data_IF_413920282927
#
_entry.id   IF_413920282927
#
_cell.length_a   1.000
_cell.length_b   1.000
_cell.length_c   1.000
_cell.angle_alpha   90.00
_cell.angle_beta   90.00
_cell.angle_gamma   90.00
#
_symmetry.space_group_name_H-M   'P 1'
#
loop_
_entity.id
_entity.type
_entity.pdbx_description
1 polymer ?
#
# COMPACT_ATOMS: atom_id res chain seq x y z
N UNK A 1 2.52 1.97 -40.01
CA UNK A 1 2.54 2.13 -38.82
C UNK A 1 3.63 1.75 -38.36
N UNK A 2 5.00 2.47 -38.35
CA UNK A 2 6.35 1.99 -37.91
C UNK A 2 6.25 1.56 -36.63
N UNK A 3 6.63 0.50 -35.97
CA UNK A 3 6.88 0.17 -34.91
C UNK A 3 8.34 0.94 -34.68
N UNK A 4 8.10 1.54 -33.56
CA UNK A 4 9.40 2.20 -32.67
C UNK A 4 10.26 1.54 -31.93
N UNK A 5 10.83 0.94 -32.83
CA UNK A 5 12.10 -0.22 -32.50
C UNK A 5 12.60 -0.25 -30.52
N UNK A 6 12.14 1.17 -30.00
CA UNK A 6 13.15 0.98 -28.80
C UNK A 6 12.06 1.50 -27.59
N UNK A 7 11.06 0.81 -27.58
CA UNK A 7 10.21 1.35 -26.33
C UNK A 7 10.60 -0.38 -25.36
N UNK A 8 10.65 0.32 -24.05
CA UNK A 8 11.16 -0.51 -23.30
C UNK A 8 10.30 -1.23 -22.66
N UNK A 9 9.41 -2.46 -22.58
CA UNK A 9 8.19 -3.08 -22.17
C UNK A 9 8.72 -3.87 -20.38
N UNK A 10 8.31 -3.28 -19.77
CA UNK A 10 7.92 -3.97 -18.64
C UNK A 10 6.22 -4.94 -17.92
N UNK A 11 7.04 -5.76 -17.61
CA UNK A 11 5.95 -6.56 -16.40
C UNK A 11 6.16 -6.82 -15.60
N UNK A 12 4.89 -5.91 -15.00
CA UNK A 12 4.50 -5.86 -13.48
C UNK A 12 3.72 -6.87 -13.12
N UNK A 13 3.91 -7.59 -11.73
CA UNK A 13 3.54 -8.57 -11.25
C UNK A 13 3.46 -8.52 -9.57
N UNK A 14 2.43 -8.67 -9.25
CA UNK A 14 2.35 -8.71 -7.50
C UNK A 14 1.54 -8.02 -6.82
N UNK A 15 0.93 -8.29 -5.74
CA UNK A 15 -0.34 -7.61 -4.74
C UNK A 15 0.01 -6.85 -4.63
N UNK A 16 0.90 -5.68 -4.61
CA UNK A 16 1.36 -4.34 -4.06
C UNK A 16 1.63 -3.36 -5.02
N UNK A 17 0.24 -2.97 -5.40
CA UNK A 17 -0.04 -1.95 -6.20
C UNK A 17 0.57 -0.49 -6.19
N UNK A 18 0.16 -0.47 -4.78
CA UNK A 18 0.34 0.71 -3.59
C UNK A 18 2.09 1.30 -4.34
N UNK A 19 2.97 0.48 -4.10
CA UNK A 19 4.11 0.53 -4.40
C UNK A 19 4.58 0.84 -6.22
N UNK A 20 4.10 0.15 -6.87
CA UNK A 20 4.10 0.20 -7.86
C UNK A 20 3.87 1.87 -8.54
N UNK A 21 2.54 1.78 -8.51
CA UNK A 21 1.36 2.99 -9.03
C UNK A 21 3.07 4.45 -9.14
N UNK A 22 3.16 4.92 -7.57
CA UNK A 22 4.18 6.07 -7.82
C UNK A 22 5.28 5.84 -8.65
N UNK A 23 5.94 4.82 -9.25
CA UNK A 23 6.60 4.58 -10.22
C UNK A 23 6.49 4.64 -11.68
N UNK A 24 5.19 4.69 -11.57
CA UNK A 24 4.91 4.15 -12.99
C UNK A 24 4.42 5.61 -13.46
N UNK A 25 3.40 6.38 -12.53
CA UNK A 25 3.53 8.11 -12.46
C UNK A 25 4.93 8.71 -12.89
N UNK A 26 5.40 8.52 -11.85
CA UNK A 26 6.99 9.40 -12.27
C UNK A 26 7.85 8.92 -13.30
N UNK A 27 7.79 7.84 -14.36
CA UNK A 27 8.08 7.26 -15.20
C UNK A 27 7.52 7.80 -16.22
N UNK A 28 6.24 8.03 -16.15
CA UNK A 28 4.85 9.02 -17.32
C UNK A 28 5.50 10.38 -17.35
N UNK A 29 5.85 10.84 -16.28
CA UNK A 29 6.04 12.24 -15.77
C UNK A 29 7.13 12.87 -16.61
N UNK A 30 8.12 12.03 -16.59
CA UNK A 30 9.41 11.78 -17.39
C UNK A 30 9.21 11.86 -19.05
N UNK A 31 7.94 11.26 -19.30
CA UNK A 31 7.63 11.34 -20.88
C UNK A 31 8.62 10.26 -21.14
N UNK A 32 9.22 8.86 -20.60
CA UNK A 32 9.91 8.06 -21.17
C UNK A 32 9.37 6.94 -21.61
N UNK A 33 10.18 6.23 -23.03
CA UNK A 33 9.13 5.27 -23.54
C UNK A 33 9.34 3.73 -23.35
N UNK A 34 8.09 3.83 -22.33
CA UNK A 34 8.25 2.56 -21.07
C UNK A 34 6.73 2.14 -21.67
N UNK A 35 6.64 0.82 -21.62
CA UNK A 35 5.27 0.25 -22.14
C UNK A 35 5.30 -0.64 -20.94
N UNK A 36 4.07 -0.10 -20.05
CA UNK A 36 3.68 -1.31 -18.90
C UNK A 36 2.48 -2.30 -19.02
N UNK A 37 2.94 -3.81 -18.32
CA UNK A 37 1.62 -4.86 -18.70
C UNK A 37 1.48 -4.93 -17.47
N UNK A 38 0.46 -5.49 -16.72
CA UNK A 38 0.05 -5.98 -15.42
C UNK A 38 -0.66 -7.21 -15.21
N UNK A 39 0.56 -8.01 -14.62
CA UNK A 39 -0.43 -9.43 -14.26
C UNK A 39 -0.48 -9.70 -13.03
N UNK A 40 -2.20 -9.72 -12.58
CA UNK A 40 -2.10 -9.75 -11.44
C UNK A 40 -3.60 -10.19 -11.14
N UNK A 41 -4.63 -10.29 -10.61
CA UNK A 41 -5.93 -10.91 -9.69
C UNK A 41 -6.95 -9.92 -10.21
N UNK A 42 -8.04 -10.81 -11.47
CA UNK A 42 -8.99 -9.63 -11.48
C UNK A 42 -10.06 -9.33 -10.39
N UNK A 43 -10.33 -11.11 -9.90
CA UNK A 43 -11.25 -11.11 -8.80
C UNK A 43 -10.85 -11.37 -7.56
N UNK A 44 -11.76 -11.17 -6.38
CA UNK A 44 -11.20 -11.48 -5.13
C UNK A 44 -11.42 -13.30 -5.14
N UNK A 45 -10.49 -13.61 -4.19
CA UNK A 45 -9.89 -15.11 -4.18
C UNK A 45 -11.30 -16.15 -2.89
N UNK A 46 -12.08 -14.88 -2.05
CA UNK A 46 -13.24 -15.63 -1.50
C UNK A 46 -14.42 -15.72 -2.05
N UNK A 47 -14.19 -16.69 -3.04
CA UNK A 47 -16.15 -16.30 -4.13
C UNK A 47 -16.60 -15.36 -4.28
N UNK A 48 -16.32 -14.24 -3.63
CA UNK A 48 -16.92 -12.85 -4.27
C UNK A 48 -16.64 -12.29 -5.77
N UNK A 49 -17.28 -12.57 -6.90
CA UNK A 49 -17.44 -12.00 -8.12
C UNK A 49 -16.99 -10.28 -8.37
N UNK A 50 -16.79 -9.98 -7.31
CA UNK A 50 -15.80 -8.94 -6.76
C UNK A 50 -14.71 -8.33 -8.21
N UNK A 51 -14.92 -7.37 -8.28
CA UNK A 51 -13.55 -6.86 -8.98
C UNK A 51 -12.53 -6.51 -8.02
N UNK A 52 -11.23 -6.76 -8.20
CA UNK A 52 -9.83 -6.24 -6.54
C UNK A 52 -9.92 -4.74 -7.08
N UNK A 53 -9.76 -4.53 -6.10
CA UNK A 53 -9.08 -3.04 -5.68
C UNK A 53 -7.71 -2.43 -6.95
N UNK A 54 -7.10 -3.65 -6.88
CA UNK A 54 -5.74 -3.34 -7.87
C UNK A 54 -6.17 -4.00 -9.03
N UNK A 55 -7.20 -4.43 -9.44
CA UNK A 55 -7.90 -4.14 -11.18
C UNK A 55 -8.23 -2.84 -11.42
N UNK A 56 -9.10 -2.22 -10.47
CA UNK A 56 -9.60 -1.32 -10.94
C UNK A 56 -8.50 -0.02 -10.49
N UNK A 57 -7.87 0.16 -10.25
CA UNK A 57 -6.93 0.91 -10.02
C UNK A 57 -5.98 0.69 -11.25
N UNK A 58 -5.49 -0.07 -12.17
CA UNK A 58 -4.99 -0.24 -13.00
C UNK A 58 -5.35 -0.13 -13.90
N UNK A 59 -6.49 -0.20 -13.89
CA UNK A 59 -7.30 -0.07 -15.69
C UNK A 59 -7.44 1.50 -15.51
N UNK A 60 -7.77 2.36 -14.41
CA UNK A 60 -8.37 3.29 -14.67
C UNK A 60 -6.95 4.44 -14.69
N UNK A 61 -5.16 3.62 -14.91
CA UNK A 61 -4.44 4.36 -15.20
C UNK A 61 -3.72 3.39 -16.85
N UNK A 62 -5.15 3.02 -17.63
CA UNK A 62 -4.71 2.75 -18.80
C UNK A 62 -3.73 1.82 -18.88
N UNK A 63 -3.30 0.85 -17.78
CA UNK A 63 -2.40 -0.04 -18.22
C UNK A 63 -3.19 -1.54 -18.68
N UNK A 64 -2.45 -2.33 -19.30
CA UNK A 64 -3.24 -3.48 -20.03
C UNK A 64 -3.02 -4.31 -18.78
N UNK A 65 -4.04 -4.82 -18.21
CA UNK A 65 -4.07 -5.51 -17.35
C UNK A 65 -4.55 -7.69 -17.51
N UNK A 66 -3.63 -8.65 -17.15
CA UNK A 66 -3.78 -9.62 -17.40
C UNK A 66 -3.75 -10.61 -16.38
N UNK A 67 -5.30 -11.44 -16.08
CA UNK A 67 -5.31 -12.17 -15.20
C UNK A 67 -4.61 -13.15 -15.00
N UNK A 68 -3.94 -13.79 -13.86
CA UNK A 68 -3.29 -14.46 -13.54
C UNK A 68 -3.93 -15.81 -12.52
N UNK A 69 -4.37 -16.80 -13.22
CA UNK A 69 -4.93 -17.67 -12.28
C UNK A 69 -3.72 -18.50 -11.48
N UNK A 70 -3.36 -18.20 -10.44
CA UNK A 70 -1.83 -18.64 -9.68
C UNK A 70 -3.21 -19.33 -8.38
N UNK A 71 -2.41 -20.82 -7.93
CA UNK A 71 -2.66 -21.17 -6.73
C UNK A 71 -1.92 -20.67 -5.64
N UNK A 72 -2.86 -20.31 -4.21
CA UNK A 72 -2.10 -19.82 -3.25
C UNK A 72 -1.76 -21.20 -2.59
N UNK A 73 -0.10 -21.29 -1.90
CA UNK A 73 0.22 -22.22 -1.20
C UNK A 73 0.45 -22.23 0.19
N UNK A 74 -0.10 -21.33 1.08
CA UNK A 74 -0.04 -20.85 2.40
C UNK A 74 -1.67 -21.12 3.18
N UNK A 75 -2.23 -21.44 3.72
CA UNK A 75 -3.21 -21.82 4.41
C UNK A 75 -4.35 -22.56 4.03
N UNK A 76 -4.67 -23.33 2.66
CA UNK A 76 -5.60 -23.98 2.02
C UNK A 76 -4.89 -24.95 1.71
N UNK A 77 -5.22 -26.23 2.24
CA UNK A 77 -4.77 -28.00 1.40
C UNK A 77 -6.17 -28.28 1.03
N UNK A 78 -6.61 -27.74 0.11
CA UNK A 78 -7.57 -27.85 -1.40
C UNK A 78 -6.67 -28.44 -2.22
N UNK A 79 -7.21 -29.66 -2.81
CA UNK A 79 -6.50 -30.25 -4.07
C UNK A 79 -6.69 -28.78 -5.32
N UNK A 80 -7.72 -28.46 -5.43
CA UNK A 80 -8.07 -27.39 -6.67
C UNK A 80 -6.76 -26.32 -6.42
N UNK A 81 -6.63 -26.03 -5.40
CA UNK A 81 -5.68 -25.17 -4.57
C UNK A 81 -4.41 -25.61 -5.49
N UNK A 82 -3.83 -26.78 -5.09
CA UNK A 82 -2.35 -27.38 -5.23
C UNK A 82 -2.68 -27.20 -7.06
N UNK A 83 -3.54 -27.63 -7.78
CA UNK A 83 -3.77 -27.98 -9.06
C UNK A 83 -3.45 -27.13 -10.10
N UNK A 84 -4.15 -25.92 -9.10
CA UNK A 84 -3.59 -24.28 -9.92
C UNK A 84 -2.12 -23.67 -9.76
N UNK A 85 -1.68 -24.32 -8.56
CA UNK A 85 -0.35 -23.74 -8.99
C UNK A 85 0.71 -24.57 -10.04
N UNK A 86 0.76 -25.39 -10.79
CA UNK A 86 1.11 -25.86 -12.02
C UNK A 86 0.77 -24.98 -13.42
N UNK A 87 -0.69 -24.91 -13.35
CA UNK A 87 -1.09 -24.10 -14.33
C UNK A 87 -0.79 -22.59 -14.02
N UNK A 88 -0.77 -21.63 -13.13
CA UNK A 88 0.50 -20.41 -13.21
C UNK A 88 1.56 -20.49 -13.90
N UNK A 89 2.20 -21.36 -13.53
CA UNK A 89 3.65 -21.26 -14.14
C UNK A 89 3.39 -21.68 -15.56
N UNK A 90 2.83 -22.32 -16.33
CA UNK A 90 2.10 -23.04 -17.83
C UNK A 90 1.67 -21.16 -18.31
N UNK A 91 0.64 -20.55 -17.35
CA UNK A 91 0.16 -19.72 -17.80
C UNK A 91 1.06 -18.60 -17.85
N UNK A 92 1.88 -18.30 -17.10
CA UNK A 92 3.18 -17.45 -16.95
C UNK A 92 4.25 -17.10 -18.25
N UNK A 93 4.35 -18.51 -18.34
CA UNK A 93 5.55 -19.07 -19.41
C UNK A 93 5.08 -18.47 -20.66
N UNK A 94 3.59 -18.55 -21.09
CA UNK A 94 2.64 -18.45 -22.26
C UNK A 94 2.36 -16.89 -22.44
N UNK A 95 2.49 -16.22 -21.36
CA UNK A 95 2.10 -15.05 -21.16
C UNK A 95 3.21 -14.25 -21.67
N UNK A 96 4.45 -14.29 -21.20
CA UNK A 96 6.04 -13.67 -21.17
C UNK A 96 6.35 -14.39 -22.56
N UNK A 97 5.68 -15.06 -22.99
CA UNK A 97 6.36 -15.69 -24.68
C UNK A 97 5.66 -14.43 -25.45
N UNK A 98 4.45 -14.58 -25.02
CA UNK A 98 3.27 -13.02 -25.59
C UNK A 98 4.07 -12.29 -25.99
N UNK A 99 3.50 -11.87 -24.49
CA UNK A 99 4.20 -9.91 -24.46
C UNK A 99 5.98 -9.45 -24.14
N UNK A 100 6.50 -10.61 -24.14
CA UNK A 100 8.14 -10.51 -24.45
C UNK A 100 8.80 -9.02 -23.70
N UNK A 101 8.71 -9.23 -22.43
CA UNK A 101 8.93 -8.15 -21.85
C UNK A 101 10.72 -8.25 -21.76
N UNK A 102 10.96 -7.01 -21.52
CA UNK A 102 12.36 -6.21 -21.41
C UNK A 102 13.02 -7.01 -20.20
N UNK A 103 11.78 -6.48 -18.95
CA UNK A 103 12.72 -6.45 -17.59
C UNK A 103 10.66 -7.01 -17.13
N UNK A 104 11.02 -8.05 -15.97
CA UNK A 104 9.78 -8.16 -15.41
C UNK A 104 10.06 -7.82 -13.50
N UNK A 105 9.14 -6.81 -13.11
CA UNK A 105 9.03 -5.78 -12.42
C UNK A 105 8.40 -6.76 -10.70
N UNK A 106 9.02 -7.50 -9.91
CA UNK A 106 8.11 -8.03 -8.88
C UNK A 106 7.08 -6.89 -7.72
N UNK A 107 6.72 -6.75 -7.48
CA UNK A 107 6.16 -6.13 -5.91
C UNK A 107 6.13 -7.46 -4.64
N UNK A 108 5.95 -8.53 -5.39
CA UNK A 108 6.25 -9.74 -3.91
C UNK A 108 4.40 -10.36 -3.98
N UNK A 109 4.22 -10.88 -3.24
CA UNK A 109 2.94 -11.87 -3.04
C UNK A 109 2.79 -13.30 -3.94
N UNK A 110 2.30 -13.85 -3.94
CA UNK A 110 2.16 -15.28 -4.19
C UNK A 110 1.85 -15.79 -5.93
N UNK A 111 1.63 -14.13 -6.43
CA UNK A 111 1.19 -14.44 -7.50
C UNK A 111 2.92 -14.04 -8.79
N UNK A 112 3.99 -13.72 -7.89
CA UNK A 112 5.02 -12.94 -7.85
C UNK A 112 5.33 -14.08 -8.65
N UNK A 113 5.41 -15.48 -7.73
CA UNK A 113 6.79 -16.93 -7.80
C UNK A 113 6.37 -17.35 -9.36
N UNK A 114 5.42 -17.61 -9.70
CA UNK A 114 5.76 -18.25 -11.07
C UNK A 114 5.47 -17.48 -12.71
N UNK A 115 5.22 -16.04 -12.14
CA UNK A 115 5.83 -15.09 -13.26
C UNK A 115 7.66 -14.64 -12.92
N UNK A 116 8.24 -14.73 -11.72
CA UNK A 116 9.74 -14.71 -11.75
C UNK A 116 10.05 -15.89 -12.18
N UNK A 117 9.84 -17.17 -11.51
CA UNK A 117 10.42 -17.94 -11.62
C UNK A 117 10.81 -18.51 -13.44
N UNK A 118 9.47 -18.37 -14.23
CA UNK A 118 9.65 -18.52 -15.74
C UNK A 118 10.26 -17.84 -16.07
N UNK A 119 10.22 -16.05 -15.96
CA UNK A 119 10.96 -15.11 -16.41
C UNK A 119 12.75 -15.57 -16.28
N UNK A 120 13.01 -16.29 -14.99
CA UNK A 120 14.41 -16.56 -15.11
C UNK A 120 14.75 -17.60 -16.11
N UNK A 121 13.87 -18.56 -15.49
CA UNK A 121 13.84 -19.71 -16.67
C UNK A 121 13.72 -19.36 -18.75
N UNK A 122 13.30 -18.71 -18.94
CA UNK A 122 13.41 -17.67 -20.20
C UNK A 122 14.48 -16.56 -20.44
N UNK A 123 15.35 -16.47 -19.54
CA UNK A 123 16.20 -15.42 -19.63
C UNK A 123 16.07 -13.94 -19.36
N UNK A 124 14.51 -13.87 -18.91
CA UNK A 124 14.04 -12.59 -18.76
C UNK A 124 14.48 -11.54 -17.87
N UNK A 125 15.58 -10.68 -17.44
CA UNK A 125 16.40 -9.98 -16.61
C UNK A 125 14.56 -9.42 -15.32
N UNK A 126 14.91 -9.72 -14.24
CA UNK A 126 14.08 -9.80 -13.05
C UNK A 126 14.72 -8.87 -11.43
N UNK A 127 13.30 -8.06 -11.14
CA UNK A 127 14.22 -7.21 -9.97
C UNK A 127 12.72 -7.64 -9.33
N UNK A 128 12.66 -7.75 -8.12
CA UNK A 128 11.69 -7.51 -6.61
C UNK A 128 11.84 -6.34 -5.91
N UNK A 129 10.58 -5.83 -5.80
CA UNK A 129 10.71 -5.24 -4.60
C UNK A 129 10.37 -5.67 -3.22
N UNK A 130 10.62 -5.33 -2.20
CA UNK A 130 9.94 -5.80 -1.00
C UNK A 130 10.10 -4.27 0.13
N UNK A 131 8.43 -4.24 0.14
CA UNK A 131 8.18 -2.69 1.01
C UNK A 131 7.84 -3.15 2.27
N UNK A 132 8.20 -4.19 3.48
CA UNK A 132 7.64 -4.30 4.51
C UNK A 132 9.55 -4.83 5.43
N UNK A 133 8.85 -4.37 6.23
CA UNK A 133 10.11 -5.28 7.20
C UNK A 133 10.06 -6.30 7.40
N UNK A 134 9.33 -6.71 7.46
CA UNK A 134 9.45 -8.51 7.29
C UNK A 134 8.94 -8.90 6.21
N UNK A 135 10.44 -9.51 5.35
CA UNK A 135 10.00 -10.54 4.65
C UNK A 135 8.77 -11.73 4.25
N UNK A 136 8.04 -11.47 3.16
CA UNK A 136 6.90 -12.29 3.23
C UNK A 136 7.43 -13.49 1.86
N UNK A 137 7.36 -14.76 2.38
CA UNK A 137 7.13 -15.98 2.29
C UNK A 137 7.94 -15.82 1.11
N UNK A 138 6.36 -15.46 -0.69
CA UNK A 138 6.91 -15.39 -1.43
C UNK A 138 7.96 -14.73 -1.81
N UNK A 139 8.36 -13.47 -1.23
CA UNK A 139 9.73 -12.83 -1.47
C UNK A 139 10.86 -13.28 -1.45
N UNK A 140 10.90 -14.12 -0.19
CA UNK A 140 12.16 -14.75 0.41
C UNK A 140 12.49 -15.96 -0.44
N UNK A 141 11.60 -16.67 -1.39
CA UNK A 141 11.58 -17.57 -2.54
C UNK A 141 12.31 -17.26 -3.32
N UNK A 142 11.37 -15.80 -4.27
CA UNK A 142 11.60 -15.71 -5.77
C UNK A 142 12.99 -14.38 -5.61
N UNK A 143 13.74 -14.10 -4.47
CA UNK A 143 14.91 -13.66 -4.20
C UNK A 143 16.02 -14.64 -4.15
N UNK A 144 15.94 -15.59 -4.57
CA UNK A 144 17.09 -16.56 -5.07
C UNK A 144 16.85 -16.77 -6.61
N UNK A 145 16.28 -16.10 -7.23
CA UNK A 145 15.91 -16.31 -8.83
C UNK A 145 16.13 -14.86 -9.52
N UNK A 146 15.94 -13.36 -8.57
CA UNK A 146 15.94 -12.31 -9.23
C UNK A 146 17.02 -11.91 -9.50
N UNK A 147 17.06 -11.36 -10.44
CA UNK A 147 18.63 -10.64 -10.35
C UNK A 147 19.31 -9.59 -9.61
N UNK A 148 18.08 -8.22 -9.61
CA UNK A 148 18.05 -7.30 -8.03
C UNK A 148 17.08 -7.47 -7.00
N UNK A 149 17.29 -7.44 -6.00
CA UNK A 149 16.34 -7.15 -4.49
C UNK A 149 16.80 -5.60 -4.36
N UNK A 150 15.38 -4.80 -4.28
CA UNK A 150 15.15 -3.12 -3.95
C UNK A 150 14.52 -3.52 -2.66
N UNK A 151 14.54 -2.77 -1.74
CA UNK A 151 14.12 -3.01 0.06
C UNK A 151 13.90 -1.64 -0.22
N UNK A 152 12.72 -1.66 0.82
CA UNK A 152 11.69 0.00 1.58
C UNK A 152 12.72 -0.20 3.07
N UNK A 153 13.11 -1.09 3.33
CA UNK A 153 13.72 -1.02 4.67
C UNK A 153 15.21 -1.71 4.54
N UNK A 154 16.07 -1.13 5.34
CA UNK A 154 17.67 -1.40 5.36
C UNK A 154 17.04 -2.44 6.59
N UNK A 155 16.97 -2.53 7.64
CA UNK A 155 16.74 -3.93 8.43
C UNK A 155 15.99 -5.02 7.89
N UNK A 156 15.63 -5.25 6.89
CA UNK A 156 14.51 -6.41 5.26
C UNK A 156 16.13 -6.83 5.18
N UNK A 157 17.32 -6.38 4.87
CA UNK A 157 18.32 -6.73 4.05
C UNK A 157 19.12 -7.99 5.06
N UNK A 158 18.87 -8.18 6.27
CA UNK A 158 19.11 -9.87 7.02
C UNK A 158 18.27 -10.77 6.04
N UNK A 159 17.00 -10.81 5.20
CA UNK A 159 15.91 -11.74 4.45
C UNK A 159 17.15 -12.41 3.32
N UNK A 160 17.90 -11.65 2.60
CA UNK A 160 18.02 -11.65 1.70
C UNK A 160 19.43 -11.81 1.02
N UNK A 161 19.61 -12.47 0.04
CA UNK A 161 21.12 -13.13 -0.21
C UNK A 161 22.22 -11.82 -0.64
N UNK A 162 22.95 -11.51 0.20
CA UNK A 162 24.37 -10.81 -0.40
C UNK A 162 24.51 -10.29 -1.41
N UNK A 163 24.71 -9.11 -2.24
CA UNK A 163 25.07 -8.62 -3.22
C UNK A 163 23.99 -8.57 -4.12
N UNK A 164 23.26 -9.00 -3.79
CA UNK A 164 21.29 -8.70 -5.09
C UNK A 164 20.73 -7.36 -4.44
N UNK A 165 21.05 -7.12 -2.98
CA UNK A 165 20.05 -6.08 -2.38
C UNK A 165 20.73 -4.84 -2.64
N UNK A 166 19.78 -3.91 -2.90
CA UNK A 166 19.71 -2.14 -3.09
C UNK A 166 18.90 -1.61 -2.20
N UNK A 167 18.86 -0.45 -1.47
CA UNK A 167 18.48 -0.03 -0.42
C UNK A 167 17.76 1.12 -1.65
N UNK A 168 16.38 1.08 -1.43
CA UNK A 168 15.97 2.15 -2.85
C UNK A 168 14.78 3.13 -1.99
N UNK A 169 14.08 2.64 -0.54
CA UNK A 169 13.65 2.97 0.04
C UNK A 169 11.85 2.30 -0.62
N UNK A 170 10.85 3.09 -0.29
CA UNK A 170 9.12 3.06 -0.22
C UNK A 170 8.75 4.28 -1.45
N UNK A 171 8.63 4.01 -2.73
CA UNK A 171 7.86 4.97 -3.84
C UNK A 171 6.84 5.32 -2.98
N UNK A 172 6.54 6.97 -3.13
CA UNK A 172 5.20 7.38 -2.07
C UNK A 172 4.90 8.14 -3.59
N UNK A 173 2.94 8.20 -3.16
CA UNK A 173 2.57 8.92 -4.49
C UNK A 173 2.85 10.64 -4.11
N UNK A 174 2.78 11.31 -5.15
CA UNK A 174 3.47 12.82 -5.23
C UNK A 174 2.20 13.26 -4.56
N UNK A 175 1.32 12.77 -4.88
CA UNK A 175 -0.57 13.05 -4.41
C UNK A 175 -0.70 13.45 -2.74
N UNK A 176 0.56 12.87 -1.77
CA UNK A 176 0.19 13.33 -0.90
C UNK A 176 0.74 14.62 -0.06
N UNK A 177 2.12 15.29 -1.12
CA UNK A 177 2.48 16.26 -1.09
C UNK A 177 1.89 16.99 -1.16
N UNK A 178 0.99 17.07 -2.17
CA UNK A 178 0.65 18.35 -2.80
C UNK A 178 -1.01 18.51 -2.70
N UNK A 179 -1.85 19.40 -1.81
CA UNK A 179 -3.37 19.86 -1.73
C UNK A 179 -3.95 20.51 -2.63
N UNK A 180 -4.68 19.36 -3.07
CA UNK A 180 -5.54 19.52 -4.46
C UNK A 180 -7.02 19.95 -4.39
N UNK A 181 -7.36 19.70 -2.95
CA UNK A 181 -9.15 20.12 -2.60
C UNK A 181 -8.77 21.17 -1.53
N UNK A 182 -10.42 21.59 -1.27
CA UNK A 182 -10.30 22.40 -0.55
C UNK A 182 -11.87 21.60 0.43
N UNK A 183 -11.94 20.28 0.73
CA UNK A 183 -12.60 19.36 1.08
C UNK A 183 -13.01 19.70 2.16
N UNK A 184 -12.15 19.84 3.08
CA UNK A 184 -12.52 19.56 4.57
C UNK A 184 -11.82 21.07 5.20
N UNK A 185 -13.14 21.61 5.43
CA UNK A 185 -12.92 23.06 6.05
C UNK A 185 -13.95 23.16 7.69
N UNK A 186 -12.94 23.43 8.20
CA UNK A 186 -12.72 23.55 10.02
C UNK A 186 -13.20 24.93 10.17
N UNK A 187 -13.96 25.56 11.14
CA UNK A 187 -14.02 26.84 11.23
C UNK A 187 -13.76 26.80 13.08
N UNK A 188 -13.16 26.38 13.65
CA UNK A 188 -12.79 25.94 15.15
C UNK A 188 -10.94 25.69 15.12
N UNK A 189 -10.57 26.01 15.85
CA UNK A 189 -9.37 25.86 16.55
C UNK A 189 -8.98 24.05 17.19
N UNK A 190 -9.91 23.46 16.92
CA UNK A 190 -9.88 21.80 17.37
C UNK A 190 -9.13 21.01 16.38
N UNK A 191 -7.81 20.52 17.24
CA UNK A 191 -7.07 19.66 16.28
C UNK A 191 -8.02 18.39 15.47
N UNK A 192 -7.40 17.84 14.61
CA UNK A 192 -7.99 16.84 13.43
C UNK A 192 -7.20 15.81 13.66
N UNK A 193 -8.22 14.87 13.67
CA UNK A 193 -8.01 13.36 13.98
C UNK A 193 -8.59 12.47 12.45
N UNK A 194 -7.69 12.24 12.02
CA UNK A 194 -7.67 11.61 10.69
C UNK A 194 -7.78 9.77 11.30
N UNK A 195 -9.11 8.91 11.15
CA UNK A 195 -9.38 7.76 11.37
C UNK A 195 -9.19 7.01 10.33
N UNK A 196 -8.35 5.89 9.57
CA UNK A 196 -8.20 5.10 8.86
C UNK A 196 -7.87 3.35 8.99
N UNK A 197 -8.40 2.62 8.51
CA UNK A 197 -8.05 1.47 8.26
C UNK A 197 -7.46 1.06 6.73
N UNK A 198 -6.93 1.86 6.18
CA UNK A 198 -6.01 1.55 4.73
C UNK A 198 -8.42 1.05 3.79
N UNK A 199 -7.62 0.50 2.89
CA UNK A 199 -8.53 0.70 1.47
C UNK A 199 -10.09 -0.04 1.99
N UNK A 200 -9.87 -0.97 2.71
CA UNK A 200 -11.11 -1.86 3.20
C UNK A 200 -11.99 -1.80 4.18
N UNK A 201 -11.39 -0.64 5.27
CA UNK A 201 -11.65 -0.19 6.27
C UNK A 201 -11.66 -1.23 7.34
N UNK A 202 -12.01 -0.83 8.52
CA UNK A 202 -12.29 -1.94 9.62
C UNK A 202 -13.20 -1.89 10.54
N UNK A 203 -14.38 -2.86 10.46
CA UNK A 203 -15.59 -3.35 11.03
C UNK A 203 -15.41 -2.81 12.36
N UNK A 204 -14.41 -3.34 13.23
CA UNK A 204 -14.35 -3.56 14.72
C UNK A 204 -13.70 -1.92 14.93
N UNK A 205 -13.00 -1.41 14.29
CA UNK A 205 -12.67 -0.14 14.77
C UNK A 205 -13.91 0.81 14.57
N UNK A 206 -14.22 0.99 13.29
CA UNK A 206 -15.35 1.41 13.26
C UNK A 206 -16.83 1.46 14.02
N UNK A 207 -16.95 0.19 14.36
CA UNK A 207 -17.61 0.25 15.73
C UNK A 207 -17.21 0.68 17.44
N UNK A 208 -15.82 0.71 17.40
CA UNK A 208 -16.05 1.39 18.67
C UNK A 208 -15.59 3.23 18.56
N UNK A 209 -15.32 3.21 17.63
CA UNK A 209 -15.37 4.84 16.98
C UNK A 209 -16.98 5.40 16.87
N UNK A 210 -17.69 4.68 15.76
CA UNK A 210 -19.70 5.06 16.33
C UNK A 210 -19.65 5.01 17.74
N UNK A 211 -19.24 3.88 18.95
CA UNK A 211 -19.99 4.35 20.34
C UNK A 211 -18.64 5.78 21.28
N UNK A 212 -17.89 6.09 20.40
CA UNK A 212 -17.14 7.12 21.17
C UNK A 212 -16.80 8.37 20.10
N UNK A 213 -17.57 8.37 18.95
CA UNK A 213 -18.33 9.72 18.07
C UNK A 213 -18.65 10.73 18.94
N UNK A 214 -19.47 11.21 19.90
CA UNK A 214 -19.37 12.27 20.36
C UNK A 214 -18.82 12.43 21.62
N UNK A 215 -18.04 11.69 22.61
CA UNK A 215 -17.01 12.43 23.30
C UNK A 215 -15.97 12.85 22.44
N UNK A 216 -15.65 12.24 20.81
CA UNK A 216 -13.67 12.72 20.15
C UNK A 216 -14.84 14.13 19.74
N UNK A 217 -16.07 14.03 19.59
CA UNK A 217 -16.23 15.55 18.98
C UNK A 217 -16.16 16.52 19.31
N UNK A 218 -16.34 16.22 20.97
CA UNK A 218 -16.06 17.63 21.74
C UNK A 218 -14.87 18.15 21.98
N UNK A 219 -13.63 17.40 21.15
CA UNK A 219 -12.19 17.77 21.28
C UNK A 219 -11.70 17.70 20.58
N UNK A 220 -11.89 17.19 19.08
CA UNK A 220 -11.38 16.90 17.91
C UNK A 220 -12.25 17.45 16.86
N UNK A 221 -11.85 17.62 15.48
CA UNK A 221 -12.07 17.83 13.99
C UNK A 221 -11.76 16.32 13.83
N UNK A 222 -12.77 15.59 12.88
CA UNK A 222 -12.47 14.13 12.84
C UNK A 222 -12.54 13.84 11.32
N UNK A 223 -11.61 13.30 10.11
CA UNK A 223 -11.70 13.18 9.21
C UNK A 223 -11.31 11.88 9.27
N UNK A 224 -12.87 10.75 8.97
CA UNK A 224 -12.54 9.24 8.94
C UNK A 224 -13.10 8.42 7.47
N UNK A 225 -11.97 7.90 6.95
CA UNK A 225 -11.98 6.95 5.84
C UNK A 225 -12.34 5.49 6.61
N UNK A 226 -13.81 4.98 6.62
CA UNK A 226 -14.53 3.51 7.03
C UNK A 226 -14.41 2.46 6.14
N UNK A 227 -13.82 2.58 5.18
CA UNK A 227 -13.76 1.70 4.00
C UNK A 227 -15.75 1.29 3.56
N UNK A 228 -15.34 0.63 2.43
CA UNK A 228 -17.01 0.23 2.10
C UNK A 228 -16.78 -1.45 1.80
N UNK A 229 -17.01 -1.97 3.42
CA UNK A 229 -17.52 -3.20 3.39
C UNK A 229 -18.72 -3.75 2.85
N UNK A 230 -19.36 -3.92 2.09
CA UNK A 230 -20.77 -4.54 1.27
C UNK A 230 -21.91 -5.13 2.58
N UNK A 231 -20.50 -5.94 3.58
CA UNK A 231 -21.55 -6.82 4.55
C UNK A 231 -21.74 -5.77 5.81
N UNK A 232 -21.42 -4.78 6.42
CA UNK A 232 -21.05 -4.26 7.78
C UNK A 232 -21.62 -3.10 7.39
N UNK A 233 -22.57 -2.39 6.09
CA UNK A 233 -23.30 -0.65 6.09
C UNK A 233 -22.30 -0.12 7.24
N UNK A 234 -21.03 0.10 7.55
CA UNK A 234 -20.71 1.43 8.18
C UNK A 234 -20.61 2.49 8.56
N UNK A 235 -20.81 2.91 6.85
CA UNK A 235 -20.88 4.36 6.48
C UNK A 235 -22.07 4.79 6.69
N UNK A 236 -23.34 4.09 6.56
CA UNK A 236 -24.68 4.20 6.80
C UNK A 236 -24.79 4.61 8.52
N UNK A 237 -24.44 3.51 9.08
CA UNK A 237 -24.37 3.09 10.73
C UNK A 237 -23.75 4.78 11.12
N UNK A 238 -22.39 4.81 10.63
CA UNK A 238 -21.69 6.52 11.02
C UNK A 238 -22.29 7.54 10.81
N UNK A 239 -23.23 7.68 9.90
CA UNK A 239 -23.86 8.82 9.35
C UNK A 239 -24.89 9.18 10.48
N UNK A 240 -25.29 8.05 10.12
CA UNK A 240 -26.75 7.92 11.00
C UNK A 240 -26.51 8.68 12.69
N UNK A 241 -25.55 8.27 13.12
CA UNK A 241 -24.78 8.37 14.78
C UNK A 241 -24.57 9.83 14.37
N UNK A 242 -23.84 10.37 13.80
CA UNK A 242 -23.43 11.77 13.54
C UNK A 242 -24.17 12.54 13.68
N UNK A 243 -25.76 12.29 12.67
CA UNK A 243 -26.57 12.88 12.39
C UNK A 243 -27.71 13.41 13.83
N UNK A 244 -27.49 12.16 14.68
CA UNK A 244 -28.25 12.13 15.86
C UNK A 244 -27.66 13.13 17.08
N UNK A 245 -26.07 13.55 16.78
CA UNK A 245 -25.38 14.23 17.83
C UNK A 245 -25.16 15.68 17.28
N UNK A 246 -25.31 15.80 15.50
CA UNK A 246 -24.23 16.97 15.17
C UNK A 246 -24.77 18.41 15.63
N UNK A 247 -25.84 18.69 16.26
CA UNK A 247 -25.91 19.44 16.78
C UNK A 247 -25.82 19.96 18.14
N UNK A 248 -24.90 19.23 18.76
CA UNK A 248 -24.57 19.13 19.98
C UNK A 248 -23.15 18.87 19.89
N UNK A 249 -22.07 18.93 19.04
CA UNK A 249 -20.95 18.71 19.30
C UNK A 249 -20.03 19.79 18.36
N UNK A 250 -19.42 20.41 19.09
CA UNK A 250 -18.29 21.41 18.20
C UNK A 250 -16.96 20.98 16.80
N UNK A 251 -17.11 19.51 17.46
CA UNK A 251 -15.97 19.32 16.32
C UNK A 251 -17.10 18.84 14.97
N UNK A 252 -16.37 19.17 13.83
CA UNK A 252 -16.51 18.47 12.10
C UNK A 252 -16.52 17.06 12.28
N UNK A 253 -17.35 16.77 11.22
CA UNK A 253 -16.63 15.06 11.20
C UNK A 253 -17.38 15.15 9.81
N UNK A 254 -15.97 14.53 8.74
CA UNK A 254 -15.71 13.93 7.31
C UNK A 254 -15.44 13.03 7.54
N UNK A 255 -17.25 12.06 6.92
CA UNK A 255 -17.07 10.36 7.06
C UNK A 255 -17.07 10.01 5.15
N UNK A 256 -16.15 9.40 5.06
CA UNK A 256 -15.49 9.08 3.65
C UNK A 256 -15.58 7.10 3.63
N UNK A 257 -16.35 6.75 2.37
CA UNK A 257 -15.64 5.52 2.24
C UNK A 257 -14.10 5.44 1.39
N UNK A 258 -13.78 6.52 1.04
CA UNK A 258 -12.32 6.39 0.47
C UNK A 258 -12.25 7.90 0.60
N UNK A 259 -10.75 7.86 1.07
CA UNK A 259 -10.42 8.89 0.40
C UNK A 259 -9.19 8.95 -0.68
N UNK A 260 -9.56 10.02 -1.42
CA UNK A 260 -8.95 9.76 -3.21
C UNK A 260 -7.48 10.63 -2.93
N UNK A 261 -7.06 9.80 -4.00
CA UNK A 261 -5.50 10.45 -4.43
C UNK A 261 -5.58 12.11 -4.52
N UNK A 262 -6.60 13.03 -5.24
CA UNK A 262 -7.08 14.90 -4.74
C UNK A 262 -7.29 14.80 -3.82
N UNK A 263 -7.51 13.95 -2.54
CA UNK A 263 -7.97 14.51 -1.18
C UNK A 263 -7.23 14.11 -0.31
N UNK A 264 -6.09 13.42 -0.34
CA UNK A 264 -5.17 12.33 0.80
C UNK A 264 -4.38 13.77 0.92
N UNK A 265 -3.47 14.28 0.12
CA UNK A 265 -2.92 15.81 0.01
C UNK A 265 -3.42 16.64 1.50
N UNK A 266 -4.38 16.74 1.21
CA UNK A 266 -4.95 17.73 2.47
C UNK A 266 -5.22 17.03 3.18
N UNK A 267 -5.57 15.80 3.69
CA UNK A 267 -5.87 14.96 5.15
C UNK A 267 -4.33 14.64 5.59
N UNK A 268 -2.89 15.05 5.17
CA UNK A 268 -2.07 14.47 5.63
C UNK A 268 -1.48 16.19 5.98
N UNK A 269 -2.17 16.91 4.92
CA UNK A 269 -1.87 18.71 5.77
C UNK A 269 -2.55 19.09 6.87
N UNK A 270 -3.67 18.72 6.70
CA UNK A 270 -4.92 19.00 8.04
C UNK A 270 -4.85 18.41 9.23
N UNK A 271 -4.59 16.93 8.97
CA UNK A 271 -4.33 16.13 10.47
C UNK A 271 -3.51 16.21 11.12
N UNK A 272 -3.82 16.04 12.37
CA UNK A 272 -2.56 16.33 13.19
C UNK A 272 -2.09 15.25 14.02
N UNK A 273 -3.53 14.36 14.22
CA UNK A 273 -3.45 12.69 14.59
C UNK A 273 -3.68 12.05 14.09
N UNK A 274 -3.29 10.84 13.92
CA UNK A 274 -3.65 9.59 12.86
C UNK A 274 -4.46 8.40 13.73
N UNK A 275 -5.21 7.87 13.71
CA UNK A 275 -5.45 6.47 14.67
C UNK A 275 -5.94 5.36 13.06
N UNK A 276 -4.73 4.52 13.39
CA UNK A 276 -4.95 3.61 11.90
C UNK A 276 -4.51 2.31 12.15
N UNK A 277 -4.96 1.11 11.32
CA UNK A 277 -3.82 0.22 11.08
C UNK A 277 -2.31 0.62 10.67
N UNK A 278 -1.08 -0.90 11.46
CA UNK A 278 -0.38 -0.38 10.91
C UNK A 278 0.20 -1.26 9.37
N UNK A 279 -0.16 -1.01 8.53
CA UNK A 279 -0.21 -1.98 7.19
C UNK A 279 0.97 -0.52 6.82
N UNK A 280 2.17 -1.51 6.15
CA UNK A 280 3.60 -1.10 5.85
C UNK A 280 3.63 0.45 4.72
N UNK A 281 2.33 0.93 4.10
CA UNK A 281 2.48 1.82 3.23
C UNK A 281 1.69 2.97 4.25
N UNK A 282 1.02 2.66 4.94
CA UNK A 282 0.50 3.68 6.16
C UNK A 282 1.50 4.04 6.86
N UNK A 283 2.09 3.08 7.68
CA UNK A 283 3.40 3.50 8.69
C UNK A 283 4.16 4.22 7.81
N UNK A 284 4.68 3.60 7.08
CA UNK A 284 5.79 4.69 6.30
C UNK A 284 5.31 5.94 5.73
N UNK A 285 4.18 6.35 5.40
CA UNK A 285 3.59 7.96 5.21
C UNK A 285 3.91 8.49 6.52
N UNK A 286 2.95 7.97 7.38
CA UNK A 286 2.52 8.70 8.32
C UNK A 286 4.31 8.77 9.33
N UNK A 287 5.51 7.94 8.92
CA UNK A 287 6.94 8.31 9.44
C UNK A 287 7.29 9.53 8.46
N UNK A 288 6.71 9.76 7.14
CA UNK A 288 7.24 10.69 6.42
C UNK A 288 7.13 11.93 6.84
N UNK A 289 5.74 12.24 7.32
CA UNK A 289 5.21 13.42 7.64
C UNK A 289 5.40 13.57 9.13
N UNK A 290 6.05 12.95 10.01
CA UNK A 290 6.57 12.49 11.55
C UNK A 290 4.80 13.06 11.79
N UNK A 291 4.00 12.19 11.87
CA UNK A 291 2.29 12.66 12.35
C UNK A 291 2.29 11.79 13.44
N UNK A 292 1.63 12.36 14.93
CA UNK A 292 1.87 11.23 15.87
C UNK A 292 0.50 10.62 15.74
N UNK A 293 0.67 8.81 16.27
CA UNK A 293 -0.62 8.13 15.51
C UNK A 293 -0.33 7.02 16.56
N UNK A 294 -2.06 6.63 16.62
CA UNK A 294 -2.36 5.59 17.89
C UNK A 294 -2.30 4.47 16.88
N UNK A 295 -1.72 3.43 16.72
CA UNK A 295 -1.85 2.11 15.96
C UNK A 295 -2.32 1.61 16.23
N UNK A 296 -3.42 0.63 15.71
CA UNK A 296 -4.17 -0.80 15.88
C UNK A 296 -4.00 -2.02 15.20
N UNK A 297 -2.76 -2.86 15.31
CA UNK A 297 -2.48 -3.56 14.76
C UNK A 297 -3.00 -4.78 14.57
N UNK A 298 -3.26 -5.53 13.30
CA UNK A 298 -3.95 -6.38 12.89
C UNK A 298 -3.21 -7.79 14.18
N UNK A 299 -3.93 -8.70 14.78
CA UNK A 299 -2.85 -10.05 15.36
C UNK A 299 -2.64 -11.01 14.62
N UNK A 300 -3.62 -11.19 13.90
CA UNK A 300 -3.51 -12.29 13.01
C UNK A 300 -2.68 -12.80 11.56
N UNK A 301 -1.97 -11.17 11.78
CA UNK A 301 -1.67 -11.13 9.96
C UNK A 301 -0.01 -12.05 10.09
N UNK A 302 0.33 -12.44 8.81
CA UNK A 302 1.56 -13.57 8.67
C UNK A 302 2.86 -12.85 9.16
N UNK A 303 3.52 -13.09 10.05
CA UNK A 303 5.07 -12.80 10.50
C UNK A 303 4.81 -11.61 11.64
N UNK A 304 3.43 -11.49 12.18
CA UNK A 304 3.42 -10.29 13.36
C UNK A 304 3.77 -8.91 12.45
N UNK A 305 3.67 -8.42 11.04
CA UNK A 305 3.89 -7.85 10.56
C UNK A 305 3.62 -6.64 10.78
N UNK A 306 2.57 -6.13 11.69
CA UNK A 306 1.85 -5.35 11.77
C UNK A 306 2.60 -4.45 12.84
N UNK A 307 2.74 -5.63 13.93
CA UNK A 307 3.13 -4.91 15.26
C UNK A 307 4.95 -5.00 14.53
N UNK A 308 5.66 -5.03 13.70
CA UNK A 308 6.82 -4.77 13.64
C UNK A 308 6.62 -3.30 13.31
N UNK A 309 6.06 -2.73 11.99
CA UNK A 309 5.88 -1.83 11.20
C UNK A 309 5.28 -0.63 12.67
N UNK A 310 4.59 -0.85 13.43
CA UNK A 310 3.67 -0.14 14.64
C UNK A 310 5.00 0.14 15.63
N UNK A 311 6.18 -0.80 15.92
CA UNK A 311 7.17 -0.05 16.94
C UNK A 311 8.34 0.50 16.17
N UNK A 312 8.49 0.48 14.89
CA UNK A 312 9.38 1.59 14.33
C UNK A 312 8.62 3.42 14.56
N UNK A 313 7.46 3.07 14.47
CA UNK A 313 6.98 4.52 14.62
C UNK A 313 7.19 4.60 16.36
N UNK A 314 6.44 3.72 17.41
CA UNK A 314 6.81 3.65 18.68
C UNK A 314 8.59 4.02 18.73
N UNK A 315 9.33 3.58 18.57
CA UNK A 315 10.83 4.06 18.48
C UNK A 315 11.42 5.02 18.22
N UNK A 316 10.34 5.89 17.09
CA UNK A 316 10.49 7.41 16.63
C UNK A 316 9.91 8.32 17.30
N UNK A 317 9.26 7.61 18.91
CA UNK A 317 8.44 8.41 19.49
C UNK A 317 7.18 9.21 19.03
N UNK A 318 6.36 9.02 17.97
CA UNK A 318 5.48 9.25 17.22
C UNK A 318 4.57 8.52 17.15
N UNK A 319 4.22 6.99 17.42
CA UNK A 319 3.13 5.99 17.66
C UNK A 319 3.25 5.66 19.73
N UNK A 320 1.77 5.41 19.73
CA UNK A 320 1.30 4.17 20.44
C UNK A 320 0.41 3.04 20.09
N UNK A 321 1.13 1.67 20.49
CA UNK A 321 0.03 0.96 20.41
C UNK A 321 -1.09 0.47 21.08
N UNK A 322 -1.86 0.34 20.02
CA UNK A 322 -3.73 -0.30 21.19
C UNK A 322 -3.88 -1.63 20.99
N UNK A 323 -3.55 -2.33 21.16
CA UNK A 323 -3.88 -3.68 20.99
C UNK A 323 -5.10 -3.86 20.51
N UNK A 324 -6.03 -4.81 19.50
CA UNK A 324 -7.12 -5.16 18.92
C UNK A 324 -7.86 -5.37 19.92
N UNK A 325 -7.75 -6.55 21.08
CA UNK A 325 -8.26 -6.81 21.99
C UNK A 325 -8.48 -5.83 23.09
N UNK A 326 -7.92 -4.51 23.12
CA UNK A 326 -8.37 -3.73 24.21
C UNK A 326 -9.24 -2.64 23.63
N UNK A 327 -9.31 -2.55 22.60
CA UNK A 327 -9.97 -1.41 21.32
C UNK A 327 -11.60 -1.28 22.49
N UNK A 328 -11.63 -0.20 22.95
CA UNK A 328 -12.59 0.48 23.83
C UNK A 328 -13.12 1.81 23.26
N UNK A 329 -13.80 2.56 24.18
CA UNK A 329 -13.91 3.79 23.46
C UNK A 329 -13.11 4.51 24.44
N UNK A 330 -12.99 4.47 25.71
CA UNK A 330 -12.34 4.74 26.59
C UNK A 330 -10.97 4.70 26.41
N UNK A 331 -10.31 3.73 26.27
CA UNK A 331 -8.83 3.32 25.65
C UNK A 331 -8.45 4.28 23.99
N UNK A 332 -9.53 4.24 23.22
CA UNK A 332 -9.93 5.20 22.37
C UNK A 332 -9.30 6.44 22.55
N UNK A 333 -9.86 7.07 23.73
CA UNK A 333 -9.88 8.77 23.77
C UNK A 333 -8.70 8.92 24.66
N UNK A 334 -8.24 7.28 25.71
CA UNK A 334 -6.73 8.15 26.33
C UNK A 334 -5.43 8.17 25.70
N UNK A 335 -5.94 7.35 24.54
CA UNK A 335 -4.22 7.20 23.62
C UNK A 335 -4.76 8.03 22.69
N UNK A 336 -5.38 8.71 22.16
CA UNK A 336 -5.83 10.11 21.52
C UNK A 336 -5.14 11.19 22.33
N UNK A 337 -5.58 11.48 23.24
CA UNK A 337 -5.26 12.32 24.21
C UNK A 337 -3.96 12.46 24.18
N UNK A 338 -3.09 10.79 24.77
CA UNK A 338 -1.59 10.91 24.97
C UNK A 338 -1.24 11.30 23.46
N UNK A 339 -1.52 10.88 22.33
CA UNK A 339 -0.78 11.37 20.70
C UNK A 339 -0.89 12.38 20.57
N UNK A 340 -2.03 13.68 21.25
CA UNK A 340 -2.10 15.23 21.15
C UNK A 340 -1.15 15.93 21.78
N UNK A 341 -1.02 15.21 22.65
CA UNK A 341 0.30 15.88 23.66
C UNK A 341 1.72 15.53 22.93
N UNK A 342 1.91 15.00 21.94
CA UNK A 342 3.16 14.79 21.12
C UNK A 342 3.42 15.28 19.58
N UNK A 343 1.57 16.34 19.32
CA UNK A 343 1.86 17.19 18.17
C UNK A 343 2.87 18.44 18.54
N UNK A 344 3.58 18.24 17.40
CA UNK A 344 5.08 19.10 17.03
C UNK A 344 4.52 20.27 16.72
N UNK A 345 5.51 21.43 17.52
CA UNK A 345 4.80 23.18 16.64
C UNK A 345 5.62 22.63 15.52
N UNK A 346 4.31 23.26 14.50
CA UNK A 346 3.87 23.18 13.38
C UNK A 346 5.34 23.54 12.53
N UNK A 347 5.79 22.09 11.95
CA UNK A 347 7.18 21.86 10.94
C UNK A 347 6.21 22.07 9.36
N UNK A 348 6.71 22.57 8.55
CA UNK A 348 6.85 22.35 7.36
C UNK A 348 6.47 21.09 6.78
N UNK A 349 5.37 20.97 5.85
CA UNK A 349 5.27 19.33 5.48
C UNK A 349 6.80 18.81 4.39
N UNK A 350 6.83 17.37 4.69
CA UNK A 350 8.36 17.01 4.28
C UNK A 350 7.60 17.62 2.44
N UNK A 351 9.06 17.82 1.78
CA UNK A 351 9.16 17.76 0.28
C UNK A 351 8.76 16.47 -0.23
N UNK A 352 8.20 16.86 -1.44
CA UNK A 352 8.20 15.17 -2.21
C UNK A 352 9.94 15.15 -2.64
N UNK A 353 9.75 13.76 -1.96
CA UNK A 353 11.18 13.20 -2.75
C UNK A 353 11.04 11.83 -3.70
N UNK A 354 11.59 12.11 -4.75
CA UNK A 354 11.67 10.83 -5.92
C UNK A 354 12.56 9.97 -5.78
N UNK A 355 13.59 10.09 -4.90
CA UNK A 355 14.74 8.96 -5.59
C UNK A 355 14.24 7.49 -5.02
N UNK A 356 13.02 7.07 -4.07
CA UNK A 356 13.01 5.70 -4.41
C UNK A 356 12.70 5.63 -5.92
N UNK A 357 11.92 6.14 -6.81
CA UNK A 357 11.75 6.10 -7.73
C UNK A 357 12.87 5.56 -9.14
N UNK A 358 13.77 7.05 -9.06
CA UNK A 358 15.00 6.95 -9.51
C UNK A 358 15.82 5.84 -9.40
N UNK A 359 16.28 5.59 -8.39
CA UNK A 359 17.01 4.36 -7.76
C UNK A 359 16.53 3.51 -8.79
N UNK A 360 14.73 2.90 -7.95
CA UNK A 360 13.73 1.70 -8.79
C UNK A 360 14.42 2.12 -10.64
N UNK A 361 13.84 2.64 -10.79
CA UNK A 361 14.32 3.43 -12.61
C UNK A 361 15.92 2.57 -12.79
N UNK A 362 16.86 3.41 -12.47
CA UNK A 362 18.19 3.21 -12.56
C UNK A 362 18.57 1.40 -12.97
N UNK A 363 18.03 0.61 -11.71
CA UNK A 363 18.13 -0.28 -12.17
C UNK A 363 17.44 -1.64 -12.67
N UNK A 364 16.01 -0.61 -13.12
CA UNK A 364 15.68 -1.11 -14.12
C UNK A 364 16.13 -1.04 -15.63
N UNK A 365 16.72 0.14 -16.16
CA UNK A 365 17.57 0.65 -17.14
C UNK A 365 18.92 -0.49 -17.05
N UNK A 366 19.57 -0.55 -15.81
CA UNK A 366 20.77 -1.25 -15.80
C UNK A 366 20.68 -2.76 -16.58
N UNK A 367 19.36 -3.51 -16.03
CA UNK A 367 18.93 -4.82 -16.11
C UNK A 367 18.66 -4.50 -17.50
N UNK A 368 18.15 -4.16 -18.29
CA UNK A 368 17.99 -3.45 -19.61
C UNK A 368 18.89 -3.47 -20.60
N UNK A 369 19.93 -2.86 -20.52
CA UNK A 369 21.45 -2.65 -21.17
C UNK A 369 21.87 -3.79 -21.24
N UNK A 370 22.29 -4.57 -19.75
CA UNK A 370 22.65 -5.53 -19.52
C UNK A 370 22.09 -6.84 -20.48
N UNK A 371 20.79 -7.00 -20.87
CA UNK A 371 20.04 -7.69 -21.37
C UNK A 371 20.48 -7.38 -23.03
N UNK A 372 20.54 -6.14 -23.67
CA UNK A 372 21.03 -5.62 -24.98
C UNK A 372 22.48 -6.34 -25.26
N UNK A 373 23.31 -5.98 -24.37
CA UNK A 373 24.51 -6.45 -24.53
C UNK A 373 24.81 -7.99 -24.92
N UNK A 374 24.43 -8.65 -24.14
CA UNK A 374 24.29 -10.30 -24.23
C UNK A 374 24.01 -10.81 -25.42
N UNK A 375 23.08 -9.94 -26.29
CA UNK A 375 22.86 -10.56 -27.58
C UNK A 375 22.88 -9.95 -28.63
N UNK A 376 24.35 -9.15 -28.19
CA UNK A 376 25.11 -9.12 -29.68
C UNK A 376 26.05 -9.61 -29.04
#
# INVERSE_FOLDING_TARGET
>A
MGYNVNVMKIVITGGHHSSALPLIEYIRDKDLDIDFVWFGHKHSMHGNKSLTLEYRQIISKDIPFVDLKAGKFYKTFNLASLAKIPFGFVQAFFLLIHYKPDVVLSFGGYLAVPVVFTAKVLGIPTITHEQTLVTGYANKFISRFVDKILISHEESRKYFPSGKVIYSGLPLRKSLFTSKTNSFKFDNELPVLYITAGKTGSHKINQVIQKCLFPLLKSYNIIHQCGDHSQYKDFESLSKTFLDISNVVQGKYYLRKFVYDNEIGEVFEKADIFLSRSGAHTTYEIKTFRKPCVLVPIPWVSHNEQNVNAQVLVDLGLAEILPEEELTCENIISFVEGAAMKIPPQSEPPEYNNEPQEIMLAQIRSLYEKKKTKKI
#
